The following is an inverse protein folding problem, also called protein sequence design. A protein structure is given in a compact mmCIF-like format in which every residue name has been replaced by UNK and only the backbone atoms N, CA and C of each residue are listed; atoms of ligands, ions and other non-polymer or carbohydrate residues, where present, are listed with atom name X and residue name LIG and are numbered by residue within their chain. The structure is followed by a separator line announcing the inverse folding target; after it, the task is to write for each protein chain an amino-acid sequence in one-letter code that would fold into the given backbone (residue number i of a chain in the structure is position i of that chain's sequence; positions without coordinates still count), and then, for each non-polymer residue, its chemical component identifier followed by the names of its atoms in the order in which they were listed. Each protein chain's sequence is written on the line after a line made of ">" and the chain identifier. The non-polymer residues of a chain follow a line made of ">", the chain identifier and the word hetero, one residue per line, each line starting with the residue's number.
data_IF_971051502415
#
_entry.id   IF_971051502415
#
_cell.length_a   1.000
_cell.length_b   1.000
_cell.length_c   1.000
_cell.angle_alpha   90.00
_cell.angle_beta   90.00
_cell.angle_gamma   90.00
#
_symmetry.space_group_name_H-M   'P 1'
#
loop_
_entity.id
_entity.type
_entity.pdbx_description
1 polymer ?
#
# COMPACT_ATOMS: atom_id res chain seq x y z
N UNK A 1 -17.47 -4.44 10.95
CA UNK A 1 -16.39 -5.12 9.40
C UNK A 1 -15.82 -3.69 8.86
N UNK A 2 -14.04 -3.96 9.36
CA UNK A 2 -13.80 -2.77 8.82
C UNK A 2 -13.55 -2.50 7.15
N UNK A 3 -13.51 -1.17 6.89
CA UNK A 3 -14.23 -1.03 5.23
C UNK A 3 -12.76 -0.99 4.78
N UNK A 4 -12.34 -2.45 3.88
CA UNK A 4 -11.11 -2.22 3.30
C UNK A 4 -10.83 -1.12 2.34
N UNK A 5 -9.26 -1.00 2.46
CA UNK A 5 -8.84 -0.16 1.65
C UNK A 5 -9.16 -0.12 -0.06
N UNK A 6 -9.65 0.74 -1.04
CA UNK A 6 -10.35 0.48 -2.14
C UNK A 6 -8.85 0.34 -3.16
N UNK A 7 -8.69 -0.53 -4.08
CA UNK A 7 -8.33 -1.69 -5.04
C UNK A 7 -7.35 0.00 -5.53
N UNK A 8 -7.80 0.80 -6.28
CA UNK A 8 -7.23 1.75 -7.02
C UNK A 8 -6.70 3.14 -6.03
N UNK A 9 -6.59 2.92 -4.82
CA UNK A 9 -6.00 3.60 -4.03
C UNK A 9 -4.53 3.62 -4.16
N UNK A 10 -3.46 4.65 -4.53
CA UNK A 10 -2.14 4.77 -4.26
C UNK A 10 -1.50 4.53 -2.68
N UNK A 11 -0.21 4.30 -2.60
CA UNK A 11 0.21 4.32 -1.44
C UNK A 11 0.65 5.52 -0.61
N UNK A 12 0.73 6.29 -1.33
CA UNK A 12 0.79 7.70 -0.64
C UNK A 12 -0.39 8.34 -0.63
N UNK A 13 -1.83 8.00 -0.82
CA UNK A 13 -2.43 8.29 0.22
C UNK A 13 -3.35 7.52 0.82
N UNK A 14 -3.09 6.19 0.88
CA UNK A 14 -3.17 5.18 2.08
C UNK A 14 -2.06 5.72 3.49
N UNK A 15 -1.08 5.78 3.14
CA UNK A 15 -0.28 6.72 4.00
C UNK A 15 -1.00 7.61 4.54
N UNK A 16 -1.37 8.86 3.79
CA UNK A 16 -1.82 10.01 4.31
C UNK A 16 -3.09 9.57 5.08
N UNK A 17 -3.47 9.22 4.31
CA UNK A 17 -5.72 9.06 4.84
C UNK A 17 -5.29 8.20 6.15
N UNK A 18 -4.46 6.92 6.71
CA UNK A 18 -4.22 6.67 7.82
C UNK A 18 -3.61 6.88 9.23
N UNK A 19 -2.68 8.46 8.76
CA UNK A 19 -2.10 8.79 9.55
C UNK A 19 -0.52 8.26 10.12
N UNK A 20 0.07 7.65 8.90
CA UNK A 20 1.25 6.67 8.91
C UNK A 20 1.93 7.40 8.37
N UNK A 21 3.33 7.70 8.70
CA UNK A 21 4.52 8.22 7.93
C UNK A 21 4.48 7.83 6.74
N UNK A 22 5.21 8.57 5.92
CA UNK A 22 5.65 8.27 4.16
C UNK A 22 6.50 7.24 4.21
N UNK A 23 6.44 6.02 3.65
CA UNK A 23 7.25 4.51 3.66
C UNK A 23 6.97 3.72 4.45
N UNK A 24 5.67 3.79 5.56
CA UNK A 24 5.27 2.68 6.40
C UNK A 24 4.98 1.31 5.24
N UNK A 25 4.17 1.53 4.18
CA UNK A 25 4.24 0.39 3.16
C UNK A 25 5.66 0.14 2.52
N UNK A 26 5.87 -1.49 2.95
CA UNK A 26 7.21 -1.69 1.76
C UNK A 26 6.86 -2.36 1.36
N UNK A 27 8.16 -3.12 0.29
CA UNK A 27 7.94 -4.29 -0.81
C UNK A 27 8.39 -5.70 0.23
N UNK A 28 8.20 -6.60 -0.90
CA UNK A 28 8.98 -7.85 -0.21
C UNK A 28 10.10 -7.64 0.31
N UNK A 29 10.87 -7.03 -0.55
CA UNK A 29 12.95 -6.78 -0.66
C UNK A 29 12.75 -5.84 0.72
N UNK A 30 11.93 -5.44 1.46
CA UNK A 30 12.38 -4.18 2.60
C UNK A 30 12.52 -3.16 2.30
N UNK A 31 12.53 -2.66 0.83
CA UNK A 31 12.82 -1.11 0.35
C UNK A 31 11.22 -0.61 0.21
N UNK A 32 11.10 0.90 0.49
CA UNK A 32 10.02 1.81 0.30
C UNK A 32 9.41 1.20 -0.65
N UNK A 33 7.90 1.23 -0.65
CA UNK A 33 6.84 1.22 -2.27
C UNK A 33 6.57 2.53 -2.35
N UNK A 34 6.81 2.86 -4.03
CA UNK A 34 6.43 3.87 -4.51
C UNK A 34 5.15 4.21 -4.22
N UNK A 35 5.31 5.73 -3.82
CA UNK A 35 3.78 5.80 -3.39
C UNK A 35 2.88 6.61 -4.89
N UNK A 36 3.23 6.28 -5.51
CA UNK A 36 2.41 6.19 -7.00
C UNK A 36 1.42 4.69 -7.17
N UNK A 37 2.17 3.49 -6.41
CA UNK A 37 1.72 2.50 -6.66
C UNK A 37 0.85 2.11 -5.88
N UNK A 38 -0.32 1.83 -6.98
CA UNK A 38 -1.79 1.16 -6.39
C UNK A 38 -1.84 -0.01 -5.40
N UNK A 39 -2.95 0.08 -4.49
CA UNK A 39 -3.16 -1.07 -3.37
C UNK A 39 -3.33 -2.57 -4.07
N UNK A 40 -3.81 -2.23 -5.33
CA UNK A 40 -4.38 -3.81 -5.73
C UNK A 40 -3.10 -4.30 -6.56
N UNK A 41 -2.04 -3.38 -7.00
CA UNK A 41 -0.45 -3.94 -7.55
C UNK A 41 0.00 -5.11 -6.18
N UNK A 42 0.27 -3.70 -4.91
CA UNK A 42 0.53 -4.79 -3.82
C UNK A 42 -0.29 -5.52 -2.97
N UNK A 43 -1.39 -5.59 -3.25
CA UNK A 43 -1.97 -7.35 -3.04
C UNK A 43 -1.94 -8.64 -3.90
N UNK A 44 -1.45 -8.39 -4.76
CA UNK A 44 -1.27 -9.22 -6.08
C UNK A 44 0.13 -9.38 -5.74
N UNK A 45 1.05 -8.89 -5.32
CA UNK A 45 2.21 -9.75 -5.44
C UNK A 45 2.96 -9.89 -3.74
N UNK A 46 1.95 -9.52 -2.65
CA UNK A 46 1.65 -10.00 -1.75
C UNK A 46 1.31 -11.46 -1.63
N UNK A 47 0.09 -11.38 -2.04
CA UNK A 47 -0.83 -12.66 -2.51
C UNK A 47 -0.28 -13.83 -3.75
N UNK A 48 0.75 -13.25 -4.24
CA UNK A 48 1.30 -14.70 -5.10
C UNK A 48 2.70 -15.73 -3.60
N UNK A 49 2.37 -16.47 -3.27
CA UNK A 49 2.72 -17.57 -2.45
C UNK A 49 2.74 -18.97 -3.83
#
# INVERSE_FOLDING_TARGET
>A
MVRKIRSDATVGIVEKTRGLPPGTIRNKNGRDTRSDKTVKTIRKESGKK
#
